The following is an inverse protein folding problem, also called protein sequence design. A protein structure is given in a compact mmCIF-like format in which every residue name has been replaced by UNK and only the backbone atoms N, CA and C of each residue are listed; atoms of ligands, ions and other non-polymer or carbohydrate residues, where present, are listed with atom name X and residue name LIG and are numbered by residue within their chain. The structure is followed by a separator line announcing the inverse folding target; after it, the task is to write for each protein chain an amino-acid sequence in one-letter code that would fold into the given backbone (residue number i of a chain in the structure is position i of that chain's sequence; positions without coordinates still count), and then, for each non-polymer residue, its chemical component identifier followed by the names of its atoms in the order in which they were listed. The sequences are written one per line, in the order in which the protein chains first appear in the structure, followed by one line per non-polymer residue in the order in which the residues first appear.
data_IF_711266521881
#
_entry.id   IF_711266521881
#
_cell.length_a   1.000
_cell.length_b   1.000
_cell.length_c   1.000
_cell.angle_alpha   90.00
_cell.angle_beta   90.00
_cell.angle_gamma   90.00
#
_symmetry.space_group_name_H-M   'P 1'
#
loop_
_entity.id
_entity.type
_entity.pdbx_description
1 polymer ?
#
# COMPACT_ATOMS: atom_id res chain seq x y z
N UNK A 1 -13.87 -11.26 19.18
CA UNK A 1 -13.41 -10.48 20.13
C UNK A 1 -14.19 -9.23 19.58
N UNK A 2 -15.46 -8.78 20.15
CA UNK A 2 -15.97 -7.12 20.20
C UNK A 2 -15.29 -5.92 20.78
N UNK A 3 -14.87 -5.32 20.38
CA UNK A 3 -14.84 -3.81 21.29
C UNK A 3 -16.18 -3.14 21.08
N UNK A 4 -16.09 -2.33 22.16
CA UNK A 4 -17.11 -1.67 22.59
C UNK A 4 -16.73 -0.34 22.58
N UNK A 5 -17.00 1.15 22.58
CA UNK A 5 -16.88 2.34 23.22
C UNK A 5 -17.90 3.33 24.00
N UNK A 6 -17.82 3.88 24.17
CA UNK A 6 -19.12 4.51 24.96
C UNK A 6 -19.15 6.29 24.41
N UNK A 7 -20.16 6.47 24.13
CA UNK A 7 -20.54 7.67 23.06
C UNK A 7 -19.28 9.17 23.05
N UNK A 8 -19.36 8.91 24.81
CA UNK A 8 -19.28 10.19 25.59
C UNK A 8 -17.07 10.15 25.16
N UNK A 9 -16.90 9.07 25.47
CA UNK A 9 -15.26 8.79 25.67
C UNK A 9 -15.00 7.95 24.70
N UNK A 10 -14.72 8.29 22.93
CA UNK A 10 -14.56 7.19 22.27
C UNK A 10 -12.96 7.07 22.31
N UNK A 11 -12.11 7.50 23.32
CA UNK A 11 -10.94 7.08 23.91
C UNK A 11 -10.85 5.52 24.51
N UNK A 12 -11.78 5.47 25.25
CA UNK A 12 -12.25 3.88 26.15
C UNK A 12 -12.50 2.86 25.32
N UNK A 13 -11.97 2.56 25.01
CA UNK A 13 -12.13 0.85 24.20
C UNK A 13 -12.42 -0.57 25.48
N UNK A 14 -13.12 -0.95 25.15
CA UNK A 14 -13.37 -1.95 25.68
C UNK A 14 -13.47 -3.13 25.14
N UNK A 15 -12.39 -4.23 25.22
CA UNK A 15 -12.71 -5.81 24.71
C UNK A 15 -12.97 -6.54 25.45
N UNK A 16 -14.08 -6.98 24.31
CA UNK A 16 -14.94 -8.24 25.41
C UNK A 16 -14.80 -9.45 24.34
N UNK A 17 -14.30 -10.91 25.57
CA UNK A 17 -14.05 -11.96 24.52
C UNK A 17 -15.75 -12.63 24.25
N UNK A 18 -15.78 -12.68 22.83
CA UNK A 18 -17.49 -13.16 22.72
C UNK A 18 -17.41 -12.94 21.23
N UNK A 19 -18.70 -13.06 20.58
CA UNK A 19 -19.91 -12.17 19.62
C UNK A 19 -20.81 -11.07 20.43
N UNK A 20 -20.86 -9.91 19.63
CA UNK A 20 -21.97 -9.13 19.75
C UNK A 20 -23.24 -9.90 20.89
N UNK A 21 -23.39 -9.82 21.96
CA UNK A 21 -24.77 -10.31 22.40
C UNK A 21 -25.01 -9.37 23.60
N UNK A 22 -26.00 -9.33 24.44
CA UNK A 22 -26.50 -8.99 25.75
C UNK A 22 -25.47 -9.05 26.66
N UNK A 23 -25.29 -10.34 27.19
CA UNK A 23 -23.95 -10.88 27.82
C UNK A 23 -22.51 -10.40 27.71
N UNK A 24 -22.38 -9.76 26.65
CA UNK A 24 -20.93 -9.70 26.10
C UNK A 24 -21.13 -8.02 26.65
N UNK A 25 -22.25 -7.28 26.17
CA UNK A 25 -22.73 -5.85 27.20
C UNK A 25 -22.56 -5.60 28.54
N UNK A 26 -23.23 -6.67 29.09
CA UNK A 26 -22.92 -7.02 30.39
C UNK A 26 -21.50 -7.00 30.96
N UNK A 27 -21.20 -7.47 30.18
CA UNK A 27 -19.31 -8.16 30.81
C UNK A 27 -18.42 -6.49 30.41
N UNK A 28 -19.09 -5.69 29.38
CA UNK A 28 -18.37 -4.54 29.44
C UNK A 28 -18.73 -3.66 30.23
N UNK A 29 -19.52 -3.59 30.81
CA UNK A 29 -20.38 -2.89 31.89
C UNK A 29 -19.67 -3.03 32.91
N UNK A 30 -19.30 -4.23 33.35
CA UNK A 30 -18.76 -4.75 34.57
C UNK A 30 -16.85 -4.16 34.46
N UNK A 31 -16.60 -4.10 33.07
CA UNK A 31 -15.80 -3.85 32.96
C UNK A 31 -15.37 -1.92 33.25
N UNK A 32 -16.26 -1.69 32.45
CA UNK A 32 -16.79 0.12 33.10
C UNK A 32 -16.62 0.49 34.36
N UNK A 33 -17.51 -0.36 35.08
CA UNK A 33 -17.15 0.04 36.43
C UNK A 33 -16.15 -0.29 37.06
N UNK A 34 -14.93 -1.44 36.79
CA UNK A 34 -14.03 -1.66 37.24
C UNK A 34 -12.95 -0.35 37.19
N UNK A 35 -13.35 0.72 36.14
CA UNK A 35 -12.21 1.30 35.12
C UNK A 35 -12.81 2.51 35.75
N UNK A 36 -13.99 3.05 36.29
CA UNK A 36 -14.66 3.68 37.27
C UNK A 36 -14.14 3.54 38.73
N UNK A 37 -14.25 2.72 39.29
CA UNK A 37 -13.44 2.61 40.27
C UNK A 37 -11.96 3.00 40.69
N UNK A 38 -11.01 2.13 39.18
CA UNK A 38 -10.05 2.42 39.22
C UNK A 38 -9.58 4.43 38.70
N UNK A 39 -10.64 5.30 38.86
CA UNK A 39 -10.62 6.47 38.49
C UNK A 39 -10.03 7.26 37.12
N UNK A 40 -10.04 6.08 36.26
CA UNK A 40 -9.51 6.49 34.78
C UNK A 40 -10.84 7.00 33.68
N UNK A 41 -11.68 7.33 34.47
CA UNK A 41 -12.69 7.53 33.71
C UNK A 41 -12.40 8.98 33.02
N UNK A 42 -12.14 9.61 31.70
CA UNK A 42 -11.95 10.98 31.76
C UNK A 42 -13.11 11.99 31.30
N UNK A 43 -14.33 11.15 31.18
CA UNK A 43 -15.68 11.91 31.40
C UNK A 43 -16.92 11.02 32.44
N UNK A 44 -17.55 12.25 32.95
CA UNK A 44 -19.01 11.30 33.15
C UNK A 44 -19.78 11.03 32.56
N UNK A 45 -20.31 9.35 32.85
CA UNK A 45 -21.32 9.33 32.30
C UNK A 45 -22.72 9.85 32.28
N UNK A 46 -23.22 9.56 31.15
CA UNK A 46 -24.81 10.13 31.39
C UNK A 46 -25.81 9.58 32.42
N UNK A 47 -26.63 9.95 33.44
CA UNK A 47 -27.39 9.35 33.94
C UNK A 47 -28.30 8.41 33.50
N UNK A 48 -28.34 6.90 33.80
CA UNK A 48 -29.06 5.77 33.07
C UNK A 48 -27.88 5.10 32.35
N UNK A 49 -26.82 5.26 31.98
CA UNK A 49 -26.20 4.44 30.78
C UNK A 49 -26.04 3.09 31.31
N UNK A 50 -26.65 2.33 30.22
CA UNK A 50 -27.35 1.01 30.71
C UNK A 50 -26.04 0.05 29.28
N UNK A 51 -26.29 -1.32 29.59
CA UNK A 51 -25.57 -2.29 28.89
C UNK A 51 -25.80 -1.68 26.79
N UNK A 52 -26.71 -1.26 26.57
CA UNK A 52 -27.70 -1.10 25.19
C UNK A 52 -26.86 -0.06 24.99
N UNK A 53 -26.10 0.96 25.30
CA UNK A 53 -25.56 2.27 25.04
C UNK A 53 -24.41 2.02 24.84
N UNK A 54 -23.70 0.77 24.69
CA UNK A 54 -22.02 0.59 23.99
C UNK A 54 -22.51 0.86 22.25
N UNK A 55 -21.30 1.34 22.32
CA UNK A 55 -21.19 1.20 20.64
C UNK A 55 -20.43 0.47 20.41
N UNK A 56 -20.56 -0.61 19.81
CA UNK A 56 -19.94 -1.62 19.22
C UNK A 56 -18.70 -0.82 17.99
N UNK A 57 -17.59 -1.04 18.26
CA UNK A 57 -16.66 -0.09 17.28
C UNK A 57 -16.20 -1.71 16.48
N UNK A 58 -16.89 -1.89 15.31
CA UNK A 58 -16.30 -2.77 14.14
C UNK A 58 -14.88 -1.90 13.72
N UNK A 59 -13.87 -2.62 13.64
CA UNK A 59 -12.82 -1.70 13.10
C UNK A 59 -13.43 -2.24 11.76
N UNK A 60 -13.03 -1.55 10.78
CA UNK A 60 -13.24 -2.16 9.54
C UNK A 60 -11.32 -2.82 9.33
N UNK A 61 -11.34 -3.61 9.51
CA UNK A 61 -10.26 -4.35 9.27
C UNK A 61 -9.35 -3.50 8.11
N UNK A 62 -8.18 -3.35 8.20
CA UNK A 62 -7.51 -2.54 7.39
C UNK A 62 -6.92 -3.54 6.13
N UNK A 63 -7.96 -4.25 5.44
CA UNK A 63 -8.55 -4.58 4.43
C UNK A 63 -8.09 -3.76 3.67
N UNK A 64 -7.13 -3.55 2.64
CA UNK A 64 -7.18 -3.07 1.56
C UNK A 64 -5.49 -2.27 2.17
N UNK A 65 -4.73 -1.92 2.24
CA UNK A 65 -3.38 -1.01 2.33
C UNK A 65 -2.24 -1.86 2.35
N UNK A 66 -2.68 -2.90 2.27
CA UNK A 66 -1.26 -3.73 2.37
C UNK A 66 -1.06 -4.75 0.95
N UNK A 67 -2.38 -4.80 -0.23
CA UNK A 67 -2.04 -5.06 -1.51
C UNK A 67 -1.51 -4.20 -2.66
N UNK A 68 -2.05 -3.18 -2.14
CA UNK A 68 -2.20 -1.79 -2.80
C UNK A 68 -0.49 -1.21 -3.22
N UNK A 69 -0.17 -1.51 -1.91
CA UNK A 69 1.40 -0.69 -1.84
C UNK A 69 2.57 -1.92 -2.74
N UNK A 70 2.15 -3.26 -2.44
CA UNK A 70 2.66 -4.16 -3.33
C UNK A 70 2.44 -4.08 -4.95
N UNK A 71 1.73 -3.95 -5.35
CA UNK A 71 1.09 -3.35 -6.82
C UNK A 71 1.70 -2.35 -7.02
N UNK A 72 1.75 -1.09 -6.48
CA UNK A 72 2.66 0.08 -6.39
C UNK A 72 3.86 -0.12 -6.72
N UNK A 73 4.47 -0.82 -5.95
CA UNK A 73 6.33 -1.23 -6.21
C UNK A 73 6.53 -1.82 -7.32
N UNK A 74 5.62 -3.07 -7.87
CA UNK A 74 5.48 -3.41 -8.98
C UNK A 74 5.73 -3.05 -10.03
N UNK A 75 4.28 -1.48 -9.97
CA UNK A 75 4.31 -1.24 -11.28
C UNK A 75 5.38 -0.45 -11.44
N UNK A 76 6.44 0.12 -10.29
CA UNK A 76 7.56 0.71 -10.55
C UNK A 76 8.60 0.30 -10.60
N UNK A 77 8.50 -0.80 -10.83
CA UNK A 77 9.80 -1.51 -11.34
C UNK A 77 9.70 -2.17 -12.54
N UNK A 78 8.26 -2.15 -12.90
CA UNK A 78 7.88 -2.05 -14.25
C UNK A 78 8.58 -1.97 -15.23
N UNK A 79 7.98 -0.13 -14.77
CA UNK A 79 8.48 1.11 -15.06
C UNK A 79 10.08 1.33 -15.42
N UNK A 80 10.78 1.09 -14.12
CA UNK A 80 12.37 1.52 -14.32
C UNK A 80 12.75 0.48 -15.26
N UNK A 81 12.26 -0.98 -15.24
CA UNK A 81 12.82 -2.19 -16.30
C UNK A 81 12.51 -1.63 -17.79
N UNK A 82 11.40 -1.08 -18.47
CA UNK A 82 10.95 -0.59 -19.39
C UNK A 82 11.88 0.75 -20.03
N UNK A 83 12.08 2.07 -18.96
CA UNK A 83 13.25 2.84 -18.95
C UNK A 83 14.83 2.26 -19.76
N UNK A 84 15.25 1.10 -18.55
CA UNK A 84 16.29 1.00 -19.53
C UNK A 84 16.42 0.15 -20.40
N UNK A 85 15.61 -0.33 -20.89
CA UNK A 85 15.34 -1.44 -21.51
C UNK A 85 15.29 -0.10 -23.39
N UNK A 86 14.55 0.93 -22.84
CA UNK A 86 14.01 2.22 -23.89
C UNK A 86 15.80 2.16 -24.23
N UNK A 87 16.55 2.83 -23.28
CA UNK A 87 18.32 3.49 -23.18
C UNK A 87 18.90 2.23 -24.01
N UNK A 88 18.65 1.07 -23.86
CA UNK A 88 19.58 0.03 -24.45
C UNK A 88 19.39 -0.09 -25.70
N UNK A 89 17.66 -0.06 -26.24
CA UNK A 89 17.40 0.00 -27.68
C UNK A 89 17.68 0.97 -28.30
N UNK A 90 17.50 2.31 -27.96
CA UNK A 90 18.23 3.60 -28.51
C UNK A 90 19.74 3.76 -28.45
N UNK A 91 20.41 3.00 -28.10
CA UNK A 91 22.13 2.57 -28.34
C UNK A 91 22.27 1.62 -29.18
N UNK A 92 21.73 0.32 -28.89
CA UNK A 92 21.76 -0.46 -30.17
C UNK A 92 21.51 0.00 -31.74
N UNK A 93 19.84 0.82 -31.86
CA UNK A 93 20.04 1.28 -33.00
C UNK A 93 20.63 2.52 -33.16
N UNK A 94 21.71 3.28 -32.83
CA UNK A 94 22.68 4.26 -32.93
C UNK A 94 23.60 3.59 -33.72
N UNK A 95 24.03 2.15 -32.84
CA UNK A 95 25.21 1.61 -33.58
C UNK A 95 24.65 0.67 -34.67
N UNK A 96 23.74 0.14 -34.73
CA UNK A 96 23.25 -0.80 -35.78
C UNK A 96 22.79 0.34 -36.90
N UNK A 97 22.45 1.51 -36.73
CA UNK A 97 22.71 2.12 -38.29
C UNK A 97 24.19 3.08 -38.66
N UNK A 98 25.03 2.72 -37.15
CA UNK A 98 26.72 3.16 -37.88
C UNK A 98 27.11 1.71 -38.71
N UNK A 99 26.80 0.84 -38.26
CA UNK A 99 27.11 -0.84 -39.05
C UNK A 99 26.67 -0.94 -40.29
N UNK A 100 25.30 -0.24 -40.25
CA UNK A 100 24.72 -0.13 -41.91
C UNK A 100 25.66 0.51 -42.79
N UNK A 101 25.70 1.86 -42.59
CA UNK A 101 26.25 2.31 -43.04
C UNK A 101 27.66 2.21 -43.67
N UNK A 102 28.36 1.31 -43.12
CA UNK A 102 29.64 0.89 -43.20
C UNK A 102 29.39 -0.32 -44.36
N UNK A 103 27.93 -0.95 -44.30
CA UNK A 103 27.66 -2.39 -45.29
C UNK A 103 27.31 -1.52 -46.37
N UNK A 104 26.39 -0.26 -46.15
CA UNK A 104 26.48 0.04 -47.12
C UNK A 104 27.49 0.47 -48.67
N UNK A 105 28.47 1.27 -48.31
CA UNK A 105 29.47 1.35 -49.09
C UNK A 105 30.03 0.46 -49.05
N UNK A 106 30.36 -0.77 -48.60
CA UNK A 106 31.13 -2.23 -49.22
C UNK A 106 30.06 -2.88 -50.37
N UNK A 107 28.91 -2.47 -50.33
CA UNK A 107 27.42 -3.17 -51.15
C UNK A 107 27.64 -2.09 -51.87
N UNK A 108 27.58 -0.79 -52.34
CA UNK A 108 27.42 0.15 -53.09
C UNK A 108 27.98 -0.48 -54.57
N UNK A 109 27.73 0.30 -55.69
CA UNK A 109 28.23 -0.10 -57.14
C UNK A 109 29.26 0.71 -57.45
N UNK A 110 29.74 1.63 -56.39
CA UNK A 110 30.65 2.51 -56.51
C UNK A 110 32.10 2.31 -56.66
N UNK A 111 33.27 2.47 -57.21
CA UNK A 111 34.61 2.00 -56.49
C UNK A 111 34.49 3.10 -54.97
N UNK A 112 34.54 1.80 -54.35
CA UNK A 112 35.18 2.33 -52.87
C UNK A 112 36.59 3.09 -52.74
N UNK A 113 37.19 3.85 -51.97
CA UNK A 113 38.10 4.01 -52.09
C UNK A 113 39.60 3.10 -51.21
N UNK A 114 40.56 3.25 -50.83
CA UNK A 114 41.05 2.86 -49.67
C UNK A 114 41.33 3.71 -48.64
N UNK A 115 40.87 5.36 -48.45
CA UNK A 115 40.54 5.66 -47.39
C UNK A 115 39.11 5.59 -46.83
N UNK A 116 37.99 5.07 -47.64
CA UNK A 116 36.97 4.49 -47.23
C UNK A 116 36.94 3.04 -46.42
N UNK A 117 38.02 2.62 -47.13
CA UNK A 117 38.18 1.15 -46.25
C UNK A 117 38.90 0.88 -44.68
N UNK A 118 39.83 2.22 -44.74
CA UNK A 118 40.54 2.38 -43.68
C UNK A 118 39.78 3.05 -42.59
N UNK A 119 38.67 3.11 -42.75
CA UNK A 119 37.69 4.03 -41.81
C UNK A 119 36.43 3.38 -41.29
N UNK A 120 36.39 1.96 -41.73
CA UNK A 120 35.27 0.81 -41.60
C UNK A 120 35.61 0.40 -40.16
#
# INVERSE_FOLDING_TARGET
MVRYTIPQSPEVVLTVSGKDSPKAREKAMDQLLELMDAGKLPTELDEGFGPKDFIEVKDLEPDGTAGDEDAVTGAIQILSNLASLKLKVQETRAEALKVRAQVDILFSDNSVSEEEISSL
#
